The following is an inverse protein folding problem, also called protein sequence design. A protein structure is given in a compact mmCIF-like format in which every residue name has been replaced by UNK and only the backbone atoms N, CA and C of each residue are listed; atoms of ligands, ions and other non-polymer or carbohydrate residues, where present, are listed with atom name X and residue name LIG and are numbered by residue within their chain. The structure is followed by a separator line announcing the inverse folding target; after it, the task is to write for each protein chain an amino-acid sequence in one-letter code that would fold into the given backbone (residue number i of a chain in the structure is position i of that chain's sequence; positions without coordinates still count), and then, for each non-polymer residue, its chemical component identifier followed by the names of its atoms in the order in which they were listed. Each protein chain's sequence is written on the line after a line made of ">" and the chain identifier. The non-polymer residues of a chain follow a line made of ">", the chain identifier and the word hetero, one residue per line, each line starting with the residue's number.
data_IF_327349657291
#
_entry.id   IF_327349657291
#
_cell.length_a   1.000
_cell.length_b   1.000
_cell.length_c   1.000
_cell.angle_alpha   90.00
_cell.angle_beta   90.00
_cell.angle_gamma   90.00
#
_symmetry.space_group_name_H-M   'P 1'
#
loop_
_entity.id
_entity.type
_entity.pdbx_description
1 polymer ?
#
# COMPACT_ATOMS: atom_id res chain seq x y z
N UNK A 1 4.35 14.39 -26.87
CA UNK A 1 4.30 14.20 -25.39
C UNK A 1 5.30 13.13 -24.51
N UNK A 2 5.30 11.95 -25.28
CA UNK A 2 6.09 10.69 -24.89
C UNK A 2 7.35 11.10 -24.35
N UNK A 3 8.17 11.99 -25.27
CA UNK A 3 9.59 12.74 -25.19
C UNK A 3 9.62 13.74 -24.05
N UNK A 4 8.71 14.43 -23.60
CA UNK A 4 8.45 15.49 -22.45
C UNK A 4 8.66 15.09 -21.02
N UNK A 5 7.88 13.98 -20.55
CA UNK A 5 7.76 13.21 -19.58
C UNK A 5 8.97 12.96 -18.95
N UNK A 6 9.78 12.12 -19.54
CA UNK A 6 11.31 11.57 -19.09
C UNK A 6 12.19 12.52 -19.08
N UNK A 7 11.87 13.81 -19.73
CA UNK A 7 13.08 15.45 -19.21
C UNK A 7 12.59 15.75 -17.80
N UNK A 8 11.83 15.31 -17.19
CA UNK A 8 11.35 16.32 -15.58
C UNK A 8 12.95 16.04 -14.46
N UNK A 9 12.79 14.44 -14.40
CA UNK A 9 13.82 14.58 -13.66
C UNK A 9 15.36 14.07 -13.99
N UNK A 10 16.01 13.96 -13.06
CA UNK A 10 17.21 13.30 -13.81
C UNK A 10 18.10 12.36 -12.63
N UNK A 11 18.73 11.83 -13.07
CA UNK A 11 19.69 10.60 -13.06
C UNK A 11 19.83 11.10 -11.12
N UNK A 12 19.81 12.14 -10.65
CA UNK A 12 20.10 12.49 -9.36
C UNK A 12 18.32 12.20 -8.29
N UNK A 13 17.61 12.91 -8.77
CA UNK A 13 16.49 12.89 -8.67
C UNK A 13 15.65 11.26 -8.22
N UNK A 14 16.14 10.47 -9.68
CA UNK A 14 16.00 9.05 -9.18
C UNK A 14 16.57 8.39 -8.43
N UNK A 15 18.10 8.84 -7.96
CA UNK A 15 19.13 8.45 -6.97
C UNK A 15 17.91 8.66 -5.63
N UNK A 16 17.80 9.70 -5.71
CA UNK A 16 16.97 10.54 -4.41
C UNK A 16 15.99 9.65 -3.56
N UNK A 17 14.62 9.50 -4.74
CA UNK A 17 14.15 8.36 -4.85
C UNK A 17 14.12 7.35 -4.31
N UNK A 18 14.95 6.55 -5.17
CA UNK A 18 15.42 5.13 -4.70
C UNK A 18 15.79 4.54 -3.77
N UNK A 19 16.86 5.99 -2.68
CA UNK A 19 17.15 6.16 -1.39
C UNK A 19 15.87 6.30 -0.47
N UNK A 20 15.59 6.91 -0.60
CA UNK A 20 13.94 7.50 -0.25
C UNK A 20 13.33 6.79 0.24
N UNK A 21 12.91 5.80 -1.18
CA UNK A 21 11.71 4.71 -0.90
C UNK A 21 12.08 3.42 0.19
N UNK A 22 13.21 3.23 0.31
CA UNK A 22 13.91 2.58 1.66
C UNK A 22 13.78 2.80 2.71
N UNK A 23 13.95 4.10 2.87
CA UNK A 23 14.19 4.71 4.28
C UNK A 23 13.90 6.67 4.39
N UNK A 24 12.30 6.98 3.91
CA UNK A 24 11.43 7.89 4.26
C UNK A 24 11.97 8.86 4.96
N UNK A 25 12.41 8.83 6.26
CA UNK A 25 12.76 9.12 7.43
C UNK A 25 14.11 9.85 7.80
N UNK A 26 15.48 9.22 6.54
CA UNK A 26 16.70 9.53 6.38
C UNK A 26 16.89 11.25 6.12
N UNK A 27 18.06 11.78 6.72
CA UNK A 27 18.21 12.94 6.90
C UNK A 27 18.74 13.47 5.60
N UNK A 28 18.86 14.60 5.22
CA UNK A 28 19.28 15.07 3.68
C UNK A 28 21.01 15.16 3.85
N UNK A 29 21.53 15.10 5.12
CA UNK A 29 22.36 14.85 5.22
C UNK A 29 23.79 13.36 5.24
N UNK A 30 22.65 12.30 5.36
CA UNK A 30 22.56 11.25 4.90
C UNK A 30 22.64 10.98 3.70
N UNK A 31 21.44 11.63 3.38
CA UNK A 31 20.71 11.50 1.58
C UNK A 31 21.78 12.11 0.66
N UNK A 32 22.48 13.23 1.10
CA UNK A 32 23.67 13.82 0.49
C UNK A 32 24.83 12.84 0.02
N UNK A 33 25.31 12.05 1.34
CA UNK A 33 26.10 11.52 1.15
C UNK A 33 25.96 10.02 0.06
N UNK A 34 25.09 9.20 -0.10
CA UNK A 34 24.61 8.34 -0.50
C UNK A 34 24.52 8.61 -2.06
N UNK A 35 23.76 9.75 -2.35
CA UNK A 35 23.43 10.37 -3.66
C UNK A 35 24.68 10.98 -4.58
N UNK A 36 25.65 11.38 -3.68
CA UNK A 36 26.78 12.20 -3.95
C UNK A 36 26.55 13.49 -4.11
N UNK A 37 25.62 14.55 -3.22
CA UNK A 37 25.22 15.50 -3.79
C UNK A 37 25.47 16.42 -2.57
N UNK A 38 25.95 17.68 -2.49
CA UNK A 38 25.56 18.23 -0.93
C UNK A 38 24.18 18.47 -0.28
N UNK A 39 23.88 18.28 1.50
CA UNK A 39 22.84 18.28 1.90
C UNK A 39 21.85 19.25 1.84
N UNK A 40 22.15 20.21 1.01
CA UNK A 40 21.93 21.24 0.35
C UNK A 40 20.75 21.30 -0.54
N UNK A 41 22.00 20.71 -1.84
CA UNK A 41 21.42 19.89 -2.75
C UNK A 41 19.88 19.12 -2.70
N UNK A 42 20.25 18.26 -1.47
CA UNK A 42 19.74 17.25 -1.61
C UNK A 42 18.08 17.51 -0.72
N UNK A 43 18.06 18.78 0.34
CA UNK A 43 17.14 19.04 0.54
C UNK A 43 16.23 20.02 -0.90
N UNK A 44 16.71 20.34 -1.29
CA UNK A 44 16.19 21.70 -2.16
C UNK A 44 15.34 20.46 -3.54
N UNK A 45 16.17 19.19 -3.88
CA UNK A 45 15.93 18.75 -4.90
C UNK A 45 14.62 17.66 -4.41
N UNK A 46 14.04 16.96 -2.68
CA UNK A 46 13.09 16.49 -2.16
C UNK A 46 11.71 17.50 -2.05
N UNK A 47 11.88 18.86 -1.55
CA UNK A 47 11.65 19.69 -1.87
C UNK A 47 10.81 20.03 -2.87
N UNK A 48 11.82 19.93 -4.32
CA UNK A 48 11.02 20.52 -5.48
C UNK A 48 10.12 18.67 -5.79
N UNK A 49 10.67 17.36 -5.75
CA UNK A 49 9.98 16.73 -5.84
C UNK A 49 8.55 16.48 -5.17
N UNK A 50 8.36 17.33 -4.16
CA UNK A 50 7.08 17.09 -3.23
C UNK A 50 6.29 17.82 -3.74
N UNK A 51 7.07 19.43 -4.32
CA UNK A 51 6.18 20.48 -4.50
C UNK A 51 5.68 20.00 -5.99
N UNK A 52 5.82 19.53 -6.96
CA UNK A 52 5.77 18.63 -8.78
C UNK A 52 4.98 17.74 -8.28
N UNK A 53 4.59 16.96 -7.01
CA UNK A 53 3.78 16.10 -7.08
C UNK A 53 4.40 14.37 -7.14
N UNK A 54 5.64 14.67 -7.72
CA UNK A 54 6.35 13.53 -7.79
C UNK A 54 6.26 12.50 -6.11
N UNK A 55 6.75 12.99 -5.17
CA UNK A 55 6.43 12.33 -3.91
C UNK A 55 4.80 12.94 -3.49
N UNK A 56 3.91 12.28 -3.18
CA UNK A 56 2.67 12.53 -2.78
C UNK A 56 3.33 12.42 -0.99
N UNK A 57 3.41 11.28 -0.29
CA UNK A 57 3.96 11.35 0.88
C UNK A 57 5.05 10.63 1.62
N UNK A 58 5.53 11.10 2.67
CA UNK A 58 6.57 10.21 3.71
C UNK A 58 5.62 9.22 4.82
N UNK A 59 5.68 7.87 4.52
CA UNK A 59 4.51 6.93 5.14
C UNK A 59 5.13 6.14 6.49
N UNK A 60 5.34 5.65 7.61
CA UNK A 60 5.42 4.63 8.19
C UNK A 60 4.20 3.10 7.95
N UNK A 61 5.15 2.26 7.75
CA UNK A 61 3.92 1.26 7.01
C UNK A 61 3.61 0.70 9.05
N UNK A 62 2.31 0.35 9.05
CA UNK A 62 1.91 -0.20 10.60
C UNK A 62 1.41 -1.42 9.77
N UNK A 63 1.90 -2.26 11.16
CA UNK A 63 1.51 -3.67 10.72
C UNK A 63 0.25 -3.67 12.44
N UNK A 64 -0.91 -3.18 11.24
CA UNK A 64 -2.46 -3.52 12.04
C UNK A 64 -2.61 -4.96 12.70
N UNK A 65 -1.78 -6.11 11.78
CA UNK A 65 -2.07 -7.37 13.15
C UNK A 65 -1.41 -7.38 13.70
N UNK A 66 -0.45 -6.44 14.43
CA UNK A 66 0.05 -6.32 15.49
C UNK A 66 -0.61 -5.76 16.86
N UNK A 67 -1.94 -5.21 16.09
CA UNK A 67 -2.68 -4.23 16.97
C UNK A 67 -4.42 -4.87 16.72
N UNK A 68 -4.22 -6.59 17.00
CA UNK A 68 -5.43 -7.13 16.66
C UNK A 68 -6.49 -6.64 15.49
N UNK A 69 -5.99 -6.21 14.31
CA UNK A 69 -6.42 -5.71 13.18
C UNK A 69 -6.51 -6.01 11.88
N UNK A 70 -7.03 -6.63 10.99
CA UNK A 70 -7.11 -7.66 9.60
C UNK A 70 -7.53 -6.71 8.41
N UNK A 71 -6.66 -6.88 7.69
CA UNK A 71 -7.45 -6.02 6.30
C UNK A 71 -8.17 -7.13 5.68
N UNK A 72 -9.11 -7.14 5.20
CA UNK A 72 -10.52 -7.54 4.18
C UNK A 72 -10.35 -7.01 2.90
N UNK A 73 -10.08 -7.55 1.73
CA UNK A 73 -9.85 -6.98 0.87
C UNK A 73 -11.59 -7.63 -0.06
N UNK A 74 -12.12 -6.31 -0.38
CA UNK A 74 -13.54 -6.71 -1.40
C UNK A 74 -13.56 -6.43 -2.65
N UNK A 75 -13.84 -7.27 -3.15
CA UNK A 75 -13.87 -7.18 -4.46
C UNK A 75 -15.78 -6.97 -5.39
N UNK A 76 -16.12 -6.15 -5.46
CA UNK A 76 -17.41 -6.18 -6.24
C UNK A 76 -17.45 -5.60 -7.84
N UNK A 77 -18.55 -6.59 -8.34
CA UNK A 77 -19.42 -6.44 -9.57
C UNK A 77 -20.27 -6.02 -9.27
N UNK A 78 -20.86 -4.61 -10.43
CA UNK A 78 -22.30 -4.41 -10.43
C UNK A 78 -23.19 -4.70 -11.56
N UNK A 79 -24.14 -4.83 -11.65
CA UNK A 79 -25.20 -4.16 -12.92
C UNK A 79 -26.09 -3.75 -12.33
N UNK A 80 -26.82 -3.22 -13.84
CA UNK A 80 -27.93 -2.14 -13.88
C UNK A 80 -28.09 -1.03 -12.83
N UNK A 81 -26.45 -0.53 -12.82
CA UNK A 81 -26.10 0.84 -11.99
C UNK A 81 -26.47 1.86 -13.16
N UNK A 82 -26.70 3.27 -12.40
CA UNK A 82 -26.54 4.07 -13.41
C UNK A 82 -25.16 5.16 -12.99
N UNK A 83 -24.96 6.37 -13.45
CA UNK A 83 -24.23 7.32 -12.82
C UNK A 83 -24.23 7.52 -11.33
N UNK A 84 -25.24 7.70 -10.90
CA UNK A 84 -25.84 8.68 -9.97
C UNK A 84 -25.76 7.07 -8.57
N UNK A 85 -26.04 6.02 -9.20
CA UNK A 85 -25.74 5.01 -8.27
C UNK A 85 -24.44 4.56 -8.13
N UNK A 86 -23.51 4.65 -9.38
CA UNK A 86 -22.08 4.65 -8.84
C UNK A 86 -21.09 5.37 -8.16
N UNK A 87 -21.96 6.74 -8.12
CA UNK A 87 -21.43 8.09 -7.40
C UNK A 87 -22.28 7.78 -5.74
N UNK A 88 -23.36 7.23 -5.19
CA UNK A 88 -23.50 6.73 -4.35
C UNK A 88 -22.77 5.59 -3.50
N UNK A 89 -22.93 4.71 -4.23
CA UNK A 89 -21.45 3.57 -3.97
C UNK A 89 -20.41 4.33 -3.71
N UNK A 90 -19.51 4.67 -4.14
CA UNK A 90 -18.29 5.52 -3.81
C UNK A 90 -18.61 6.37 -3.06
N UNK A 91 -19.18 7.40 -2.65
CA UNK A 91 -19.55 7.79 -1.74
C UNK A 91 -19.80 7.37 0.00
N UNK A 92 -20.66 6.03 -0.64
CA UNK A 92 -20.47 5.43 0.99
C UNK A 92 -19.39 4.09 1.29
N UNK A 93 -18.35 4.28 0.42
CA UNK A 93 -17.85 3.48 0.77
C UNK A 93 -16.47 3.99 1.21
N UNK A 94 -16.36 4.97 0.48
CA UNK A 94 -14.68 6.33 1.05
C UNK A 94 -15.66 6.76 2.60
N UNK A 95 -16.77 6.82 2.70
CA UNK A 95 -17.43 7.16 3.78
C UNK A 95 -17.44 6.56 4.91
N UNK A 96 -16.90 4.90 4.62
CA UNK A 96 -16.98 4.18 5.50
C UNK A 96 -15.68 4.46 6.82
N UNK A 97 -16.01 4.55 7.93
CA UNK A 97 -14.48 4.56 8.80
C UNK A 97 -13.86 3.82 8.77
N UNK A 98 -14.04 2.37 8.15
CA UNK A 98 -12.39 1.49 8.28
C UNK A 98 -12.48 1.40 6.51
N UNK A 99 -12.26 1.92 5.66
CA UNK A 99 -12.25 1.95 4.45
C UNK A 99 -10.73 2.71 4.07
N UNK A 100 -9.34 1.39 4.13
CA UNK A 100 -8.34 1.79 3.95
C UNK A 100 -7.52 2.07 2.72
N UNK A 101 -8.61 1.55 1.76
CA UNK A 101 -8.16 1.63 0.26
C UNK A 101 -9.45 1.40 -0.57
N UNK A 102 -9.30 2.26 -1.30
CA UNK A 102 -10.83 2.26 -2.13
C UNK A 102 -10.40 2.61 -3.91
N UNK A 103 -10.55 1.91 -4.91
CA UNK A 103 -10.04 2.17 -6.08
C UNK A 103 -11.40 1.69 -7.16
N UNK A 104 -11.56 1.95 -8.33
CA UNK A 104 -12.32 1.52 -9.57
C UNK A 104 -11.63 1.14 -10.02
N UNK A 105 -11.89 -0.41 -10.88
CA UNK A 105 -11.21 -1.80 -11.77
C UNK A 105 -11.67 -1.56 -12.98
N UNK A 106 -10.57 -1.66 -13.63
CA UNK A 106 -11.07 -2.19 -15.48
C UNK A 106 -10.52 -3.96 -14.86
N UNK A 107 -11.21 -4.66 -15.32
CA UNK A 107 -11.20 -6.14 -15.57
C UNK A 107 -12.12 -7.00 -15.12
N UNK A 108 -12.07 -7.85 -13.98
CA UNK A 108 -13.13 -9.16 -13.69
C UNK A 108 -14.43 -7.92 -13.11
N UNK A 109 -13.61 -7.02 -11.93
CA UNK A 109 -14.64 -6.24 -10.81
C UNK A 109 -14.65 -5.13 -11.34
N UNK A 110 -15.80 -4.57 -10.86
CA UNK A 110 -15.73 -3.13 -10.89
C UNK A 110 -15.04 -2.17 -10.08
N UNK A 111 -15.29 -2.69 -8.76
CA UNK A 111 -14.33 -1.86 -7.43
C UNK A 111 -13.47 -2.77 -6.53
N UNK A 112 -12.49 -2.23 -6.14
CA UNK A 112 -11.73 -2.92 -4.96
C UNK A 112 -11.90 -1.86 -3.70
N UNK A 113 -11.69 -2.26 -2.60
CA UNK A 113 -11.55 -1.90 -1.65
C UNK A 113 -10.61 -2.44 -0.54
N UNK A 114 -10.06 -2.10 0.70
CA UNK A 114 -9.81 -2.94 1.57
C UNK A 114 -10.51 -2.20 2.58
N UNK A 115 -10.95 -3.36 3.77
CA UNK A 115 -11.75 -2.39 5.25
C UNK A 115 -10.47 -3.29 6.34
N UNK A 116 -10.56 -2.13 7.31
CA UNK A 116 -9.87 -2.72 8.50
C UNK A 116 -10.78 -2.98 9.61
N UNK A 117 -10.90 -4.71 10.19
CA UNK A 117 -11.59 -4.95 11.15
C UNK A 117 -11.02 -6.00 12.28
N UNK A 118 -11.36 -5.64 13.46
CA UNK A 118 -10.70 -6.40 14.62
C UNK A 118 -11.71 -7.80 14.40
N UNK A 119 -12.95 -8.09 14.10
CA UNK A 119 -12.97 -8.98 13.89
C UNK A 119 -14.66 -9.62 12.92
N UNK A 120 -15.30 -10.70 12.95
CA UNK A 120 -16.61 -10.85 12.03
C UNK A 120 -17.31 -9.74 11.86
N UNK A 121 -17.38 -9.32 13.68
CA UNK A 121 -18.79 -8.37 13.88
C UNK A 121 -18.70 -7.01 12.72
N UNK A 122 -17.19 -6.48 13.13
CA UNK A 122 -16.98 -5.31 12.38
C UNK A 122 -16.95 -5.43 10.86
N UNK A 123 -16.83 -6.39 10.17
CA UNK A 123 -16.92 -6.83 8.89
C UNK A 123 -18.44 -6.82 8.41
N UNK A 124 -19.17 -7.44 9.40
CA UNK A 124 -20.59 -7.28 9.05
C UNK A 124 -21.48 -5.92 9.45
N UNK A 125 -20.73 -5.22 10.29
CA UNK A 125 -21.17 -3.52 10.81
C UNK A 125 -21.10 -2.86 8.84
N UNK A 126 -19.93 -3.60 8.22
CA UNK A 126 -20.09 -2.65 6.79
C UNK A 126 -21.15 -3.44 5.70
N UNK A 127 -20.84 -4.66 5.69
CA UNK A 127 -21.34 -5.63 5.09
C UNK A 127 -23.05 -5.27 4.80
N UNK A 128 -23.22 -5.46 6.51
CA UNK A 128 -25.20 -5.64 6.09
C UNK A 128 -25.93 -4.42 5.51
N UNK A 129 -25.42 -2.84 6.07
CA UNK A 129 -25.96 -2.26 5.67
C UNK A 129 -25.71 -1.72 4.07
N UNK A 130 -24.71 -2.17 3.35
CA UNK A 130 -23.89 -2.03 2.11
C UNK A 130 -24.82 -2.81 1.41
N UNK A 131 -25.38 -4.53 1.57
CA UNK A 131 -26.06 -4.89 0.55
C UNK A 131 -27.69 -4.51 0.88
N UNK A 132 -27.96 -4.51 2.06
CA UNK A 132 -29.56 -2.93 2.67
C UNK A 132 -29.61 -2.09 1.46
N UNK A 133 -28.56 -1.68 1.16
CA UNK A 133 -28.68 -0.27 0.25
C UNK A 133 -28.58 -0.24 -1.37
N UNK A 134 -27.49 -1.38 -1.53
CA UNK A 134 -26.86 -1.26 -3.02
C UNK A 134 -27.28 -3.03 -3.34
N UNK A 135 -27.95 -4.06 -2.65
CA UNK A 135 -28.10 -5.54 -2.60
C UNK A 135 -28.63 -5.66 -4.46
N UNK A 136 -29.63 -4.70 -4.65
CA UNK A 136 -30.32 -5.68 -6.04
C UNK A 136 -29.44 -5.12 -7.36
N UNK A 137 -27.83 -4.14 -7.61
CA UNK A 137 -26.85 -4.26 -8.60
C UNK A 137 -25.77 -5.11 -7.80
N UNK A 138 -25.37 -5.68 -6.82
CA UNK A 138 -24.68 -6.35 -6.96
C UNK A 138 -24.48 -7.73 -7.55
N UNK A 139 -23.87 -7.89 -8.40
CA UNK A 139 -23.71 -8.80 -9.52
C UNK A 139 -22.52 -10.00 -8.66
N UNK A 140 -21.40 -10.40 -8.51
CA UNK A 140 -20.65 -10.80 -7.67
C UNK A 140 -19.79 -10.15 -6.49
N UNK A 141 -19.61 -10.54 -5.34
CA UNK A 141 -18.61 -10.18 -4.12
C UNK A 141 -18.33 -11.22 -4.18
N UNK A 142 -16.21 -10.87 -3.93
CA UNK A 142 -15.62 -11.80 -3.18
C UNK A 142 -14.93 -10.92 -1.63
N UNK A 143 -14.97 -11.59 -0.67
CA UNK A 143 -13.88 -11.35 0.43
C UNK A 143 -12.68 -12.39 0.12
N UNK A 144 -11.77 -11.08 0.35
CA UNK A 144 -10.11 -11.67 0.66
C UNK A 144 -9.78 -11.21 1.99
N UNK A 145 -9.27 -12.77 2.89
CA UNK A 145 -8.18 -11.91 3.99
C UNK A 145 -7.06 -12.19 3.45
N UNK A 146 -6.58 -11.04 3.77
CA UNK A 146 -4.63 -10.40 3.51
C UNK A 146 -4.00 -11.32 4.77
N UNK A 147 -3.16 -12.46 4.44
CA UNK A 147 -2.08 -13.52 5.69
C UNK A 147 -0.97 -12.73 5.46
N UNK A 148 -0.14 -12.18 4.16
CA UNK A 148 0.90 -11.56 4.10
C UNK A 148 1.12 -10.39 3.16
N UNK A 149 1.64 -9.54 3.30
CA UNK A 149 2.56 -8.50 2.47
C UNK A 149 4.17 -8.56 2.30
N UNK A 150 4.23 -8.46 0.87
CA UNK A 150 5.40 -8.57 0.12
C UNK A 150 6.07 -6.92 -0.38
N UNK A 151 6.80 -6.11 0.46
CA UNK A 151 7.10 -5.23 -0.39
C UNK A 151 8.41 -4.91 -1.15
N UNK A 152 8.40 -4.86 -2.38
CA UNK A 152 9.53 -4.32 -3.14
C UNK A 152 10.01 -2.90 -3.02
N UNK A 153 11.23 -2.85 -3.20
CA UNK A 153 11.92 -1.68 -3.27
C UNK A 153 11.62 -0.78 -4.90
N UNK A 154 11.18 0.65 -5.12
CA UNK A 154 10.96 0.73 -6.32
C UNK A 154 12.32 1.34 -7.25
N UNK A 155 12.43 -0.07 -7.79
CA UNK A 155 14.09 -0.22 -8.72
C UNK A 155 13.49 0.52 -9.77
N UNK A 156 12.22 0.64 -10.24
CA UNK A 156 11.96 1.31 -11.44
C UNK A 156 12.36 3.16 -11.41
N UNK A 157 12.43 3.54 -10.25
CA UNK A 157 13.40 4.84 -10.19
C UNK A 157 14.54 4.75 -10.86
N UNK A 158 15.59 3.61 -10.25
CA UNK A 158 17.09 3.58 -10.33
C UNK A 158 17.21 2.07 -10.21
N UNK A 159 17.80 1.24 -11.18
CA UNK A 159 18.73 -0.16 -11.11
C UNK A 159 19.77 0.05 -10.18
N UNK A 160 19.06 -0.37 -8.95
CA UNK A 160 20.03 -0.51 -7.26
C UNK A 160 19.28 -1.86 -7.31
N UNK A 161 20.26 -2.50 -6.05
CA UNK A 161 19.72 -3.39 -5.19
C UNK A 161 18.25 -3.89 -4.84
N UNK A 162 17.75 -5.30 -5.41
CA UNK A 162 16.90 -5.75 -4.74
C UNK A 162 16.41 -5.82 -3.35
N UNK A 163 15.62 -5.28 -2.57
CA UNK A 163 15.19 -5.26 -1.66
C UNK A 163 13.84 -5.81 -1.35
N UNK A 164 13.60 -6.94 -0.35
CA UNK A 164 12.64 -7.03 -0.13
C UNK A 164 11.64 -7.13 1.16
N UNK A 165 10.95 -6.46 1.97
CA UNK A 165 10.60 -6.02 3.19
C UNK A 165 9.45 -6.92 3.23
N UNK A 166 9.25 -7.74 3.91
CA UNK A 166 8.37 -9.00 4.08
C UNK A 166 7.49 -8.56 5.69
N UNK A 167 6.13 -8.36 5.58
CA UNK A 167 5.13 -8.55 6.52
C UNK A 167 4.21 -9.49 6.70
N UNK A 168 4.22 -10.57 7.56
CA UNK A 168 3.29 -11.26 7.69
C UNK A 168 2.25 -10.92 9.00
N UNK A 169 1.18 -11.72 8.78
CA UNK A 169 0.25 -11.57 9.69
C UNK A 169 0.58 -13.19 11.17
N UNK A 170 0.23 -12.59 12.15
CA UNK A 170 0.86 -13.54 12.98
C UNK A 170 -0.21 -14.66 13.43
N UNK A 171 0.13 -15.81 13.37
CA UNK A 171 -0.59 -17.12 13.47
C UNK A 171 -1.41 -16.53 15.30
N UNK A 172 -0.78 -16.36 16.15
CA UNK A 172 -1.12 -15.93 17.05
C UNK A 172 -1.64 -13.94 17.35
N UNK A 173 -3.01 -14.18 17.58
CA UNK A 173 -3.46 -12.82 17.86
C UNK A 173 -3.62 -12.26 19.24
N UNK A 174 -2.90 -11.41 19.48
CA UNK A 174 -2.08 -10.87 20.86
C UNK A 174 -3.06 -9.32 21.25
N UNK A 175 -3.78 -8.95 22.27
CA UNK A 175 -4.76 -7.61 21.83
C UNK A 175 -3.06 -6.63 22.27
N UNK A 176 -3.43 -5.72 21.79
CA UNK A 176 -2.03 -5.15 22.26
C UNK A 176 -2.41 -4.10 22.94
N UNK A 177 -0.78 -3.66 23.94
CA UNK A 177 -1.00 -2.92 25.21
C UNK A 177 -0.08 -1.61 24.30
N UNK A 178 -1.33 -0.77 23.83
CA UNK A 178 -2.11 0.51 23.62
C UNK A 178 -2.61 1.63 24.44
N UNK A 179 -2.26 2.66 24.68
CA UNK A 179 -2.63 3.99 25.17
C UNK A 179 -3.12 4.60 23.80
N UNK A 180 -3.92 5.72 24.69
CA UNK A 180 -4.34 6.96 23.71
C UNK A 180 -3.08 7.95 23.14
N UNK A 181 -1.84 7.72 23.46
CA UNK A 181 -0.65 8.60 23.44
C UNK A 181 -0.65 7.97 22.26
N UNK A 182 -0.11 6.48 22.37
CA UNK A 182 0.95 5.31 21.61
C UNK A 182 -0.46 5.23 20.22
N UNK A 183 -1.53 5.44 20.01
CA UNK A 183 -2.55 6.00 19.16
C UNK A 183 -2.34 6.68 18.65
N UNK A 184 -2.17 8.08 19.02
CA UNK A 184 -1.86 9.40 18.16
C UNK A 184 -0.43 9.14 17.23
N UNK A 185 0.33 8.82 18.34
CA UNK A 185 1.86 8.72 17.70
C UNK A 185 1.51 7.89 15.90
N UNK A 186 1.24 6.59 16.97
CA UNK A 186 0.93 5.87 15.13
C UNK A 186 0.21 6.15 14.16
N UNK A 187 -1.00 6.78 14.01
CA UNK A 187 -2.53 7.80 13.40
C UNK A 187 -1.19 8.70 12.66
N UNK A 188 -0.65 9.91 13.18
CA UNK A 188 0.52 10.62 12.80
C UNK A 188 1.51 10.25 11.81
N UNK A 189 2.05 9.25 12.47
CA UNK A 189 3.15 8.46 11.43
C UNK A 189 3.10 7.71 10.41
N UNK A 190 1.65 6.72 10.71
CA UNK A 190 1.02 6.53 9.79
C UNK A 190 0.62 7.73 8.30
N UNK A 191 0.67 8.63 8.83
CA UNK A 191 0.75 9.88 7.58
C UNK A 191 1.17 10.61 7.03
N UNK A 192 2.77 10.79 8.21
CA UNK A 192 3.43 11.57 7.92
C UNK A 192 5.13 11.50 8.74
N UNK A 193 5.38 10.10 8.22
CA UNK A 193 6.98 9.74 8.86
C UNK A 193 7.61 10.17 9.43
N UNK A 194 7.74 11.87 8.44
CA UNK A 194 8.93 13.11 8.84
C UNK A 194 8.05 13.97 9.70
N UNK A 195 7.17 13.59 10.66
CA UNK A 195 6.28 14.77 11.70
C UNK A 195 7.70 14.80 12.58
N UNK A 196 7.91 16.42 12.96
CA UNK A 196 8.90 16.68 14.14
C UNK A 196 8.57 15.96 15.16
N UNK A 197 9.39 15.49 16.31
CA UNK A 197 8.82 14.68 17.29
C UNK A 197 8.56 15.81 18.46
N UNK A 198 8.68 17.31 18.22
CA UNK A 198 8.18 18.69 18.96
C UNK A 198 6.86 18.96 18.64
N UNK A 199 6.36 18.35 17.09
CA UNK A 199 4.66 18.85 17.14
C UNK A 199 4.15 17.30 17.57
N UNK A 200 4.17 15.86 17.17
CA UNK A 200 4.04 14.83 17.73
C UNK A 200 3.65 15.14 19.70
N UNK A 201 4.83 15.67 20.47
CA UNK A 201 4.71 15.64 21.32
C UNK A 201 3.40 16.97 21.86
N UNK A 202 3.13 18.03 21.32
CA UNK A 202 2.27 18.79 21.14
C UNK A 202 0.80 18.48 20.96
N UNK A 203 0.63 17.55 19.71
CA UNK A 203 -0.39 16.76 19.67
C UNK A 203 -1.04 15.77 20.58
N UNK A 204 -0.14 14.96 21.35
CA UNK A 204 -0.28 14.03 22.15
C UNK A 204 -0.46 14.75 23.55
N UNK A 205 -0.09 15.76 23.81
CA UNK A 205 -0.16 16.52 25.21
C UNK A 205 0.92 15.87 26.22
N UNK A 206 2.11 15.48 25.50
CA UNK A 206 2.90 14.79 26.31
C UNK A 206 4.34 16.00 26.14
N UNK A 207 5.75 14.76 27.03
CA UNK A 207 7.05 16.02 26.28
C UNK A 207 7.73 14.92 25.06
N UNK A 208 8.24 15.97 24.44
CA UNK A 208 9.41 15.40 23.00
C UNK A 208 10.40 13.75 23.52
N UNK A 209 10.51 13.80 25.03
CA UNK A 209 11.44 12.16 25.39
C UNK A 209 10.34 11.18 25.40
N UNK A 210 9.28 11.53 25.85
CA UNK A 210 8.41 10.47 26.14
C UNK A 210 7.55 9.88 24.64
N UNK A 211 7.32 10.86 23.95
CA UNK A 211 7.26 10.59 22.25
C UNK A 211 8.39 9.47 21.85
N UNK A 212 9.61 10.31 21.83
CA UNK A 212 10.30 9.34 21.34
C UNK A 212 11.01 7.62 21.86
N UNK A 213 10.52 7.89 23.42
CA UNK A 213 10.65 6.58 24.20
C UNK A 213 9.12 5.87 23.75
N UNK A 214 7.85 6.56 23.72
CA UNK A 214 6.78 5.48 22.50
C UNK A 214 7.17 4.31 21.62
N UNK A 215 7.76 5.60 20.73
CA UNK A 215 8.03 5.46 19.30
C UNK A 215 9.03 3.87 19.32
N UNK A 216 10.16 4.50 20.10
CA UNK A 216 11.05 3.40 20.68
C UNK A 216 10.34 1.99 20.52
N UNK A 217 9.41 2.04 21.93
CA UNK A 217 8.43 1.02 22.36
C UNK A 217 7.32 0.42 21.02
N UNK A 218 6.73 0.99 20.53
CA UNK A 218 5.89 0.56 19.17
C UNK A 218 6.79 -0.23 18.18
N UNK A 219 8.11 0.20 17.54
CA UNK A 219 8.80 -0.12 16.89
C UNK A 219 9.56 -1.28 17.41
N UNK A 220 9.86 -1.97 18.43
CA UNK A 220 10.44 -3.11 19.49
C UNK A 220 9.32 -3.75 19.72
N UNK A 221 7.57 -3.42 19.85
CA UNK A 221 6.51 -4.23 19.77
C UNK A 221 6.24 -4.72 18.34
N UNK A 222 7.06 -4.20 16.87
CA UNK A 222 6.71 -4.41 15.58
C UNK A 222 5.51 -3.91 15.12
N UNK A 223 4.48 -2.68 15.76
CA UNK A 223 3.55 -2.16 15.66
C UNK A 223 3.95 -1.32 14.07
N UNK A 224 4.81 -0.46 14.62
CA UNK A 224 5.27 -0.01 13.72
C UNK A 224 6.80 -0.64 12.48
N UNK A 225 6.50 -0.25 11.43
CA UNK A 225 6.99 -1.25 10.09
C UNK A 225 7.70 -0.49 9.67
N UNK A 226 8.01 -0.42 8.35
CA UNK A 226 9.58 0.40 7.51
C UNK A 226 9.02 1.97 7.53
N UNK A 227 9.79 2.99 7.12
CA UNK A 227 9.11 4.40 6.59
C UNK A 227 9.83 3.88 4.96
N UNK A 228 8.68 4.76 3.94
CA UNK A 228 8.26 4.28 3.05
C UNK A 228 7.76 5.46 2.02
N UNK A 229 7.97 5.71 0.83
CA UNK A 229 7.66 6.74 -0.16
C UNK A 229 5.77 6.51 -0.27
N UNK A 230 5.29 7.48 -0.68
CA UNK A 230 4.09 7.39 -1.50
C UNK A 230 4.36 8.23 -2.77
N UNK A 231 4.43 7.46 -4.00
CA UNK A 231 4.59 8.78 -5.08
C UNK A 231 3.27 8.41 -6.37
N UNK A 232 3.18 9.29 -7.33
CA UNK A 232 2.77 9.58 -8.02
C UNK A 232 3.19 8.24 -9.53
N UNK A 233 2.88 7.87 -9.69
CA UNK A 233 3.65 6.43 -10.58
C UNK A 233 3.20 7.23 -12.12
N UNK A 234 2.35 7.91 -12.47
CA UNK A 234 1.48 8.52 -13.74
C UNK A 234 2.72 9.26 -13.92
N UNK A 235 3.00 9.98 -12.80
CA UNK A 235 4.44 11.51 -13.44
C UNK A 235 6.10 10.45 -13.91
N UNK A 236 5.99 8.67 -13.25
CA UNK A 236 6.63 8.46 -13.75
C UNK A 236 6.39 7.92 -15.16
N UNK A 237 5.60 8.50 -15.87
CA UNK A 237 4.84 7.73 -17.06
C UNK A 237 4.90 5.89 -17.33
N UNK A 238 3.88 5.38 -15.46
CA UNK A 238 3.87 4.14 -15.43
C UNK A 238 2.53 4.62 -14.73
N UNK A 239 1.99 3.22 -14.79
CA UNK A 239 0.42 2.69 -14.87
C UNK A 239 0.98 1.70 -13.45
N UNK A 240 0.16 1.40 -12.43
CA UNK A 240 -0.31 0.62 -12.06
C UNK A 240 -0.66 -0.27 -11.65
N UNK A 241 -0.86 -1.39 -11.91
CA UNK A 241 -1.85 -2.49 -12.54
C UNK A 241 -1.20 -3.85 -11.52
N UNK A 242 -2.64 -4.09 -10.81
CA UNK A 242 -2.29 -5.59 -10.19
C UNK A 242 -3.03 -7.05 -10.95
N UNK A 243 -2.10 -8.32 -11.07
CA UNK A 243 -2.46 -9.07 -11.54
C UNK A 243 -2.31 -10.38 -10.46
N UNK A 244 -3.82 -10.61 -10.09
CA UNK A 244 -4.33 -11.52 -9.01
C UNK A 244 -4.19 -12.75 -9.70
N UNK A 245 -3.49 -14.06 -9.15
CA UNK A 245 -2.82 -15.14 -9.50
C UNK A 245 -4.55 -16.29 -8.67
N UNK A 246 -4.85 -17.09 -8.87
CA UNK A 246 -5.55 -18.19 -8.22
C UNK A 246 -4.37 -19.52 -8.71
N UNK A 247 -3.72 -20.31 -7.78
CA UNK A 247 -2.77 -20.94 -7.87
C UNK A 247 -3.25 -22.31 -7.50
N UNK A 248 -2.95 -23.16 -8.15
CA UNK A 248 -3.14 -25.14 -7.68
C UNK A 248 -2.44 -25.45 -6.37
N UNK A 249 -1.98 -25.12 -5.78
CA UNK A 249 -0.59 -25.13 -4.82
C UNK A 249 -0.37 -23.79 -3.58
N UNK A 250 -0.82 -23.42 -2.70
CA UNK A 250 -0.38 -22.56 -1.72
C UNK A 250 0.98 -22.59 -1.61
N UNK A 251 2.13 -23.29 -1.88
CA UNK A 251 3.35 -23.83 -1.37
C UNK A 251 3.76 -23.11 -2.25
N UNK A 252 3.50 -23.02 -3.84
CA UNK A 252 3.93 -22.42 -4.86
C UNK A 252 4.59 -20.32 -4.69
N UNK A 253 3.32 -19.91 -3.63
CA UNK A 253 3.09 -18.36 -3.46
C UNK A 253 4.89 -18.06 -3.64
N UNK A 254 5.21 -18.40 -2.65
CA UNK A 254 6.87 -18.21 -2.11
C UNK A 254 7.53 -18.00 -3.31
N UNK A 255 7.59 -19.33 -4.05
CA UNK A 255 8.64 -19.21 -4.91
C UNK A 255 8.11 -18.46 -6.33
N UNK A 256 7.10 -18.18 -6.90
CA UNK A 256 6.21 -17.00 -7.52
C UNK A 256 7.00 -15.68 -6.93
N UNK A 257 6.70 -15.31 -5.78
CA UNK A 257 6.69 -13.87 -5.13
C UNK A 257 8.64 -13.85 -5.26
N UNK A 258 9.07 -14.64 -5.20
CA UNK A 258 11.30 -14.41 -4.89
C UNK A 258 11.07 -14.65 -6.31
N UNK A 259 10.65 -15.12 -7.16
CA UNK A 259 10.95 -14.96 -9.11
C UNK A 259 10.32 -13.41 -9.41
N UNK A 260 9.30 -13.10 -9.11
CA UNK A 260 8.79 -11.50 -9.53
C UNK A 260 9.49 -10.24 -8.76
N UNK A 261 10.03 -10.57 -7.48
CA UNK A 261 11.28 -9.89 -6.76
C UNK A 261 12.41 -9.38 -7.96
N UNK A 262 12.62 -10.19 -8.83
CA UNK A 262 13.78 -10.00 -9.45
C UNK A 262 13.42 -8.99 -10.48
N UNK A 263 11.92 -8.94 -10.83
CA UNK A 263 12.11 -8.00 -11.92
C UNK A 263 11.71 -6.24 -11.11
N UNK A 264 12.66 -5.35 -11.57
CA UNK A 264 11.92 -3.85 -11.01
C UNK A 264 10.92 -3.50 -11.52
N UNK A 265 10.07 -3.65 -12.14
CA UNK A 265 8.59 -3.33 -12.11
C UNK A 265 7.68 -3.73 -10.80
N UNK A 266 7.73 -4.81 -10.17
CA UNK A 266 6.90 -5.41 -9.35
C UNK A 266 7.65 -4.14 -7.90
N UNK A 267 6.19 -4.14 -7.48
CA UNK A 267 5.59 -3.00 -6.26
C UNK A 267 5.32 -3.51 -4.95
N UNK A 268 4.83 -4.76 -5.48
CA UNK A 268 3.58 -5.13 -3.79
C UNK A 268 3.37 -6.49 -4.55
N UNK A 269 3.22 -7.02 -3.09
CA UNK A 269 2.87 -8.80 -3.34
C UNK A 269 1.78 -8.75 -1.95
N UNK A 270 0.79 -9.50 -2.37
CA UNK A 270 -0.10 -9.98 -0.94
C UNK A 270 -0.60 -11.67 -1.12
N UNK A 271 -0.50 -11.99 -0.11
CA UNK A 271 -0.99 -13.61 0.16
C UNK A 271 -2.38 -13.10 0.45
N UNK A 272 -3.28 -13.73 0.13
CA UNK A 272 -4.97 -14.07 0.58
C UNK A 272 -5.31 -15.06 0.89
N UNK A 273 -6.52 -15.33 1.75
CA UNK A 273 -7.29 -16.67 1.64
C UNK A 273 -8.58 -15.91 0.77
N UNK A 274 -9.04 -16.79 -0.06
CA UNK A 274 -10.13 -16.37 -0.93
C UNK A 274 -9.83 -17.13 -2.21
N UNK A 275 -10.89 -16.37 -3.16
CA UNK A 275 -10.65 -16.94 -4.86
C UNK A 275 -9.13 -16.43 -5.21
N UNK A 276 -8.29 -15.95 -5.20
CA UNK A 276 -7.04 -15.25 -5.31
C UNK A 276 -6.12 -15.85 -4.42
N UNK A 277 -5.25 -16.50 -4.57
CA UNK A 277 -3.83 -16.79 -3.84
C UNK A 277 -3.02 -15.61 -3.92
N UNK A 278 -2.70 -14.95 -4.63
CA UNK A 278 -1.76 -14.02 -4.56
C UNK A 278 -1.82 -12.85 -5.50
N UNK A 279 -1.68 -11.82 -5.39
CA UNK A 279 -2.09 -10.88 -5.72
C UNK A 279 -0.93 -9.99 -5.63
N UNK A 280 0.01 -9.47 -7.26
CA UNK A 280 0.96 -8.79 -7.38
C UNK A 280 0.94 -7.05 -8.02
N UNK A 281 1.18 -6.17 -7.79
CA UNK A 281 1.18 -5.46 -8.17
C UNK A 281 2.54 -4.99 -9.07
N UNK A 282 2.63 -4.08 -10.26
CA UNK A 282 3.51 -3.69 -11.38
C UNK A 282 3.17 -2.25 -11.53
N UNK A 283 3.98 -1.39 -11.26
CA UNK A 283 4.16 -0.42 -12.00
C UNK A 283 5.00 -0.65 -13.33
N UNK A 284 4.02 -0.43 -15.03
CA UNK A 284 4.46 -0.45 -16.06
C UNK A 284 4.10 0.36 -16.80
N UNK A 285 5.00 0.76 -17.95
CA UNK A 285 4.34 2.20 -19.08
C UNK A 285 3.52 1.64 -19.37
N UNK A 286 3.28 0.47 -20.09
CA UNK A 286 2.05 0.04 -20.78
C UNK A 286 1.83 -1.57 -20.61
N UNK A 287 0.48 -2.02 -21.84
CA UNK A 287 0.09 -3.63 -21.53
C UNK A 287 1.09 -4.57 -22.32
N UNK A 288 1.89 -3.73 -22.82
CA UNK A 288 3.02 -4.41 -23.70
C UNK A 288 4.06 -4.79 -22.99
N UNK A 289 4.36 -3.95 -21.92
CA UNK A 289 5.60 -4.28 -20.90
C UNK A 289 4.62 -5.20 -19.77
N UNK A 290 3.59 -5.14 -19.54
CA UNK A 290 3.10 -5.92 -18.59
C UNK A 290 2.81 -7.57 -19.28
N UNK A 291 2.58 -7.70 -20.39
CA UNK A 291 2.46 -8.88 -21.24
C UNK A 291 4.06 -9.68 -21.32
N UNK A 292 5.17 -9.01 -21.37
CA UNK A 292 6.53 -9.30 -21.50
C UNK A 292 6.64 -10.17 -19.81
N UNK A 293 6.17 -9.21 -19.06
CA UNK A 293 6.47 -9.76 -17.49
C UNK A 293 5.74 -11.19 -17.49
N UNK A 294 4.47 -11.36 -17.41
CA UNK A 294 3.48 -12.15 -17.81
C UNK A 294 3.80 -13.49 -18.68
N UNK A 295 4.65 -13.07 -19.86
CA UNK A 295 5.23 -14.17 -20.32
C UNK A 295 6.42 -14.86 -19.53
N UNK A 296 7.27 -14.43 -18.99
CA UNK A 296 7.95 -14.68 -18.01
C UNK A 296 7.35 -15.75 -16.56
N UNK A 297 6.49 -15.26 -16.32
CA UNK A 297 5.99 -16.35 -15.21
C UNK A 297 5.33 -16.67 -15.82
N UNK A 298 4.52 -16.89 -17.46
CA UNK A 298 3.97 -18.56 -17.72
C UNK A 298 4.82 -19.25 -17.95
N UNK A 299 6.06 -18.85 -18.80
CA UNK A 299 7.22 -19.78 -18.74
C UNK A 299 7.92 -20.65 -17.77
N UNK A 300 7.89 -20.23 -16.67
CA UNK A 300 7.96 -20.83 -15.31
C UNK A 300 7.28 -21.74 -14.57
N UNK A 301 5.60 -21.03 -14.40
CA UNK A 301 4.91 -21.21 -13.38
C UNK A 301 3.06 -21.45 -14.35
N UNK A 302 3.46 -21.74 -15.65
CA UNK A 302 2.24 -22.03 -15.99
C UNK A 302 1.24 -23.52 -15.77
N UNK A 303 2.06 -24.11 -14.67
CA UNK A 303 1.69 -25.81 -14.64
C UNK A 303 0.86 -25.25 -13.01
N UNK A 304 1.50 -24.45 -12.56
CA UNK A 304 1.02 -23.97 -11.02
C UNK A 304 0.01 -22.96 -11.35
N UNK A 305 -0.25 -22.37 -12.18
CA UNK A 305 -1.14 -20.98 -11.85
C UNK A 305 -2.50 -21.67 -12.69
N UNK A 306 -3.72 -21.35 -12.39
CA UNK A 306 -5.42 -21.82 -12.45
C UNK A 306 -5.25 -20.77 -13.28
N UNK A 307 -5.64 -19.26 -12.96
CA UNK A 307 -6.18 -18.84 -13.23
C UNK A 307 -5.15 -16.91 -13.19
N UNK A 308 -5.38 -16.07 -13.89
CA UNK A 308 -5.29 -15.03 -13.99
C UNK A 308 -6.14 -13.57 -14.07
N UNK A 309 -6.29 -12.98 -12.98
CA UNK A 309 -6.96 -11.80 -13.22
C UNK A 309 -6.16 -10.72 -13.17
N UNK A 310 -6.59 -9.63 -14.54
CA UNK A 310 -5.50 -8.30 -14.24
C UNK A 310 -6.79 -7.04 -14.25
N UNK A 311 -5.84 -6.34 -13.13
CA UNK A 311 -7.10 -4.94 -13.26
C UNK A 311 -6.22 -3.87 -13.08
N UNK A 312 -6.57 -2.71 -13.72
CA UNK A 312 -6.08 -1.24 -13.68
C UNK A 312 -7.31 -0.60 -12.87
N UNK A 313 -6.26 0.40 -12.02
CA UNK A 313 -7.06 1.23 -10.75
C UNK A 313 -6.81 2.49 -10.77
N UNK A 314 -8.33 3.00 -10.76
CA UNK A 314 -8.36 4.58 -10.60
C UNK A 314 -8.81 4.26 -8.76
N UNK A 315 -7.69 5.15 -7.99
CA UNK A 315 -7.83 5.45 -6.72
C UNK A 315 -8.59 6.49 -6.37
N UNK A 316 -9.55 6.00 -5.32
CA UNK A 316 -10.31 7.37 -4.58
C UNK A 316 -9.92 7.98 -3.49
N UNK A 317 -9.43 6.97 -2.77
CA UNK A 317 -9.27 7.00 -1.75
C UNK A 317 -8.06 6.03 -1.07
N UNK A 318 -7.15 6.35 0.14
CA UNK A 318 -6.18 5.65 0.82
C UNK A 318 -6.49 6.44 2.34
N UNK A 319 -6.08 5.42 3.08
CA UNK A 319 -5.67 5.73 4.45
C UNK A 319 -5.37 4.52 5.08
N UNK A 320 -4.29 4.33 5.26
CA UNK A 320 -3.58 3.15 5.93
C UNK A 320 -3.56 2.77 7.25
N UNK A 321 -4.03 3.28 7.87
CA UNK A 321 -4.28 3.19 9.14
C UNK A 321 -5.85 3.75 9.30
N UNK A 322 -6.59 3.40 8.95
CA UNK A 322 -7.93 4.23 9.05
C UNK A 322 -8.97 3.88 11.04
N UNK A 323 -7.97 2.98 12.03
CA UNK A 323 -8.56 2.19 13.36
C UNK A 323 -8.35 3.62 13.76
N UNK A 324 -9.47 3.68 14.86
CA UNK A 324 -10.12 4.33 16.03
C UNK A 324 -9.81 3.93 17.04
N UNK A 325 -9.13 4.42 18.21
CA UNK A 325 -9.34 4.05 19.53
C UNK A 325 -10.83 3.97 20.10
N UNK A 326 -11.87 2.96 20.37
CA UNK A 326 -12.77 2.89 20.66
C UNK A 326 -12.84 3.67 22.28
N UNK A 327 -13.70 4.83 22.70
CA UNK A 327 -13.89 5.82 23.78
C UNK A 327 -14.01 4.69 24.85
N UNK A 328 -13.43 3.88 25.85
CA UNK A 328 -14.05 3.37 26.78
C UNK A 328 -15.46 3.72 27.60
#
# INVERSE_FOLDING_TARGET
>A
MEKAMENAIDLQDRKILYELDRNSRMTFKELGKRVRISKETAAFRVKRLVKEGYIKNFLTTIHTSALNRFYYKLFYKFHRTTPQIDADIVKFISGYKSTAYFASLEGRYDLTFLLLSKNFHDLYSFLVPFREKFGEYILEQEILTLTSTHRFNFRFFFEGEAELMDTKYPEEIKEPDIDEVDYQIIANLAKNSRIPLIELAKITGTETNVVKYRIRKLLKAGILGANVLDVDFERFGAQLVQVDFTLKDHSVTGKLIGFVAQNPKSTFATITLGKYDLAVEFAVRDMKELRKILGQVKERFSHDITNEDIFTMQEHSINWFPYRMEKV
#
